data_IF_413613404371
#
_entry.id   IF_413613404371
#
_cell.length_a   1.000
_cell.length_b   1.000
_cell.length_c   1.000
_cell.angle_alpha   90.00
_cell.angle_beta   90.00
_cell.angle_gamma   90.00
#
_symmetry.space_group_name_H-M   'P 1'
#
loop_
_entity.id
_entity.type
_entity.pdbx_description
1 polymer ?
#
# COMPACT_ATOMS: atom_id res chain seq x y z
N UNK A 1 15.53 -20.45 -4.68
CA UNK A 1 13.67 -20.83 -4.28
C UNK A 1 13.34 -19.40 -3.41
N UNK A 2 12.64 -18.30 -3.58
CA UNK A 2 12.06 -17.45 -3.12
C UNK A 2 11.77 -17.35 -1.84
N UNK A 3 12.05 -16.57 -0.93
CA UNK A 3 10.87 -16.52 0.06
C UNK A 3 9.75 -16.10 0.13
N UNK A 4 8.61 -16.80 1.08
CA UNK A 4 7.33 -16.36 0.87
C UNK A 4 7.31 -14.54 0.96
N UNK A 5 7.90 -13.97 2.02
CA UNK A 5 8.16 -12.77 1.40
C UNK A 5 8.16 -11.97 0.30
N UNK A 6 8.89 -12.58 -0.56
CA UNK A 6 9.36 -11.99 -1.48
C UNK A 6 8.16 -12.54 -2.43
N UNK A 7 7.49 -13.27 -2.65
CA UNK A 7 6.75 -14.12 -3.57
C UNK A 7 5.35 -12.96 -3.08
N UNK A 8 5.38 -12.98 -1.67
CA UNK A 8 3.88 -12.21 -1.83
C UNK A 8 4.06 -10.59 -1.69
N UNK A 9 5.26 -10.19 -2.00
CA UNK A 9 5.54 -8.56 -2.52
C UNK A 9 5.22 -8.97 -4.38
N UNK A 10 5.64 -9.47 -4.50
CA UNK A 10 5.33 -9.77 -5.99
C UNK A 10 3.72 -10.07 -6.16
N UNK A 11 2.97 -10.93 -5.25
CA UNK A 11 1.38 -10.71 -5.65
C UNK A 11 0.65 -9.35 -5.01
N UNK A 12 1.68 -9.26 -4.13
CA UNK A 12 0.63 -7.22 -3.89
C UNK A 12 0.75 -6.42 -5.58
N UNK A 13 2.66 -6.57 -5.85
CA UNK A 13 2.60 -5.31 -6.99
C UNK A 13 1.98 -6.00 -7.97
N UNK A 14 1.20 -7.46 -8.55
CA UNK A 14 0.44 -7.76 -9.22
C UNK A 14 -1.10 -7.34 -9.11
N UNK A 15 -1.38 -7.49 -7.91
CA UNK A 15 -2.95 -6.93 -7.48
C UNK A 15 -2.91 -5.27 -8.05
N UNK A 16 -1.53 -4.82 -7.20
CA UNK A 16 -1.67 -3.27 -7.38
C UNK A 16 -2.08 -3.07 -8.82
N UNK A 17 -1.00 -3.64 -9.95
CA UNK A 17 -1.27 -3.51 -10.99
C UNK A 17 -2.23 -3.48 -11.97
N UNK A 18 -3.15 -4.38 -11.40
CA UNK A 18 -4.19 -5.32 -11.79
C UNK A 18 -5.31 -3.84 -11.57
N UNK A 19 -5.26 -2.86 -11.12
CA UNK A 19 -6.08 -1.98 -10.65
C UNK A 19 -5.88 -1.00 -11.40
N UNK A 20 -7.44 -0.17 -11.89
CA UNK A 20 -7.66 0.90 -12.83
C UNK A 20 -6.17 2.07 -12.20
N UNK A 21 -5.59 2.78 -13.20
CA UNK A 21 -5.04 3.63 -12.93
C UNK A 21 -5.21 5.10 -12.26
N UNK A 22 -4.33 5.60 -10.88
CA UNK A 22 -4.61 6.29 -10.36
C UNK A 22 -5.55 5.88 -9.26
N UNK A 23 -6.26 4.71 -9.37
CA UNK A 23 -7.00 4.27 -7.97
C UNK A 23 -6.41 3.88 -6.93
N UNK A 24 -6.32 4.33 -5.39
CA UNK A 24 -5.91 4.06 -4.50
C UNK A 24 -6.47 2.83 -3.57
N UNK A 25 -5.58 1.82 -2.87
CA UNK A 25 -5.89 0.95 -2.40
C UNK A 25 -5.53 1.00 -1.19
N UNK A 26 -6.43 0.15 -0.18
CA UNK A 26 -6.77 0.20 1.18
C UNK A 26 -5.57 -1.08 1.36
N UNK A 27 -5.32 -1.01 2.68
CA UNK A 27 -4.29 -2.29 3.45
C UNK A 27 -5.31 -3.68 3.21
N UNK A 28 -6.62 -2.58 3.99
CA UNK A 28 -7.86 -3.94 4.40
C UNK A 28 -8.17 -4.11 2.93
N UNK A 29 -8.70 -3.49 1.64
CA UNK A 29 -8.89 -4.39 0.30
C UNK A 29 -7.73 -5.07 0.01
N UNK A 30 -6.29 -5.22 -0.16
CA UNK A 30 -5.32 -5.75 -0.03
C UNK A 30 -4.90 -7.40 0.71
N UNK A 31 -5.45 -6.68 2.16
CA UNK A 31 -5.74 -7.99 2.92
C UNK A 31 -6.84 -8.97 2.46
N UNK A 32 -8.05 -8.50 2.22
CA UNK A 32 -9.21 -9.21 1.98
C UNK A 32 -8.97 -9.86 -0.15
N UNK A 33 -8.51 -9.05 -0.37
CA UNK A 33 -8.25 -9.59 -1.59
C UNK A 33 -6.99 -11.11 -2.09
N UNK A 34 -6.10 -11.03 -0.82
CA UNK A 34 -4.60 -12.01 -1.03
C UNK A 34 -5.40 -12.88 0.36
N UNK A 35 -6.42 -12.56 0.95
CA UNK A 35 -6.91 -13.59 2.28
C UNK A 35 -5.43 -13.50 3.15
N UNK A 36 -4.76 -12.36 3.64
CA UNK A 36 -3.80 -12.37 4.35
C UNK A 36 -3.91 -11.65 5.57
N UNK A 37 -3.67 -11.37 6.57
CA UNK A 37 -3.71 -10.29 7.90
C UNK A 37 -2.94 -8.95 7.79
N UNK A 38 -3.86 -7.42 7.91
CA UNK A 38 -3.68 -6.85 7.69
C UNK A 38 -2.45 -6.27 8.35
N UNK A 39 -1.98 -6.62 9.39
CA UNK A 39 -0.59 -6.57 9.86
C UNK A 39 0.40 -7.31 9.21
N UNK A 40 0.50 -8.14 8.26
CA UNK A 40 1.46 -9.02 7.42
C UNK A 40 1.42 -8.17 5.62
N UNK A 41 0.35 -7.67 5.46
CA UNK A 41 0.09 -6.39 4.23
C UNK A 41 0.81 -5.02 4.55
N UNK A 42 0.58 -4.68 5.72
CA UNK A 42 1.49 -3.57 6.32
C UNK A 42 3.04 -3.49 6.14
N UNK A 43 3.35 -4.75 6.70
CA UNK A 43 4.74 -5.36 7.20
C UNK A 43 5.52 -5.22 5.47
N UNK A 44 4.35 -5.85 4.72
CA UNK A 44 5.17 -6.01 2.97
C UNK A 44 5.18 -4.22 2.55
N UNK A 45 3.86 -3.60 2.71
CA UNK A 45 3.65 -2.51 2.01
C UNK A 45 5.38 -1.46 2.33
N UNK A 46 5.45 -1.49 3.71
CA UNK A 46 7.04 -0.95 4.27
C UNK A 46 7.97 -1.41 3.33
N UNK A 47 8.52 -2.47 3.05
CA UNK A 47 9.35 -2.86 2.37
C UNK A 47 9.06 -2.45 0.51
N UNK A 48 7.57 -2.92 0.16
CA UNK A 48 7.53 -1.91 -0.88
C UNK A 48 7.74 -0.78 -1.02
N UNK A 49 7.39 0.03 0.21
CA UNK A 49 7.84 1.56 0.19
C UNK A 49 9.09 2.11 -0.07
N UNK A 50 9.96 1.71 1.11
CA UNK A 50 11.11 1.60 1.23
C UNK A 50 12.01 1.34 -0.43
N UNK A 51 11.54 0.33 -0.85
CA UNK A 51 11.90 -0.24 -1.90
C UNK A 51 11.71 1.26 -3.56
N UNK A 52 11.05 1.24 -3.24
CA UNK A 52 10.52 2.85 -3.90
C UNK A 52 9.26 2.19 -4.80
N UNK A 53 8.91 0.87 -4.71
CA UNK A 53 7.70 0.51 -5.61
C UNK A 53 6.28 0.78 -5.51
N UNK A 54 6.05 1.42 -4.07
CA UNK A 54 4.97 1.83 -3.99
C UNK A 54 4.29 3.40 -3.19
N UNK A 55 3.70 3.85 -3.30
CA UNK A 55 3.66 5.50 -2.63
C UNK A 55 2.37 5.21 -2.08
N UNK A 56 2.05 6.15 -0.54
CA UNK A 56 0.92 6.20 0.25
C UNK A 56 0.19 7.68 0.21
N UNK A 57 -0.83 7.55 0.22
CA UNK A 57 -1.91 8.89 0.02
C UNK A 57 -2.23 8.83 1.59
N UNK A 58 -2.26 9.44 2.50
CA UNK A 58 -2.84 9.56 3.55
C UNK A 58 -4.17 10.38 3.93
N UNK A 59 -5.11 9.90 4.88
CA UNK A 59 -6.38 10.52 5.22
C UNK A 59 -7.50 9.55 4.76
N UNK A 60 -8.79 10.29 4.75
CA UNK A 60 -9.96 9.50 4.53
C UNK A 60 -9.72 9.67 2.79
N UNK A 61 -10.28 8.34 2.74
CA UNK A 61 -10.10 7.91 1.42
C UNK A 61 -8.28 7.68 0.31
N UNK A 62 -7.75 7.43 1.56
CA UNK A 62 -6.30 7.60 1.11
C UNK A 62 -5.99 6.01 1.06
N UNK A 63 -4.62 5.78 0.57
CA UNK A 63 -4.00 4.46 0.26
C UNK A 63 -3.12 4.11 -0.45
N UNK A 64 -2.65 2.79 -1.23
CA UNK A 64 -1.30 2.54 -1.84
C UNK A 64 -2.00 2.83 -3.23
N UNK A 65 -0.77 3.11 -4.16
CA UNK A 65 -0.78 2.96 -5.22
C UNK A 65 0.78 2.93 -6.05
N UNK A 66 1.13 2.32 -7.04
CA UNK A 66 2.18 1.86 -7.88
C UNK A 66 3.08 3.31 -7.98
N UNK A 67 4.33 3.52 -8.03
CA UNK A 67 4.91 4.70 -8.36
C UNK A 67 5.21 4.47 -9.52
N UNK A 68 5.90 3.55 -10.08
CA UNK A 68 5.82 3.44 -11.38
C UNK A 68 4.68 2.17 -12.19
N UNK A 69 5.21 2.25 -13.16
CA UNK A 69 4.32 1.07 -14.36
C UNK A 69 4.58 -0.09 -13.76
N UNK A 70 3.83 -0.94 -14.35
CA UNK A 70 4.26 -2.71 -13.91
C UNK A 70 5.55 -3.19 -14.51
N UNK A 71 5.19 -2.90 -15.98
CA UNK A 71 6.19 -2.97 -17.01
C UNK A 71 7.48 -2.31 -16.59
N UNK A 72 7.86 -0.98 -15.62
CA UNK A 72 8.78 -0.34 -15.55
C UNK A 72 9.61 -1.48 -14.26
N UNK A 73 8.81 -2.21 -13.74
CA UNK A 73 9.78 -2.95 -12.05
C UNK A 73 9.95 -4.13 -12.65
N UNK A 74 11.26 -4.71 -13.01
CA UNK A 74 11.42 -6.17 -13.20
C UNK A 74 11.42 -7.13 -12.02
N UNK A 75 11.31 -8.31 -11.79
CA UNK A 75 11.00 -9.17 -10.64
C UNK A 75 12.73 -9.23 -10.03
N UNK A 76 13.56 -9.07 -10.36
CA UNK A 76 15.60 -8.82 -9.85
C UNK A 76 14.78 -7.73 -9.39
N UNK A 77 14.46 -6.66 -9.28
CA UNK A 77 14.48 -5.32 -8.32
C UNK A 77 13.71 -5.72 -7.13
N UNK A 78 12.46 -6.30 -7.38
CA UNK A 78 11.92 -6.89 -6.07
C UNK A 78 12.55 -7.36 -5.14
N UNK A 79 12.97 -8.69 -5.91
CA UNK A 79 13.91 -9.93 -5.17
C UNK A 79 15.15 -9.01 -4.19
N UNK A 80 15.57 -8.16 -5.23
CA UNK A 80 16.71 -7.59 -4.74
C UNK A 80 16.09 -6.63 -3.20
N UNK A 81 15.23 -5.98 -3.64
CA UNK A 81 14.91 -5.19 -2.78
C UNK A 81 14.24 -5.87 -0.94
N UNK A 82 13.93 -7.27 -1.49
CA UNK A 82 12.94 -7.90 0.18
C UNK A 82 13.96 -9.12 0.31
N UNK A 83 15.59 -9.42 -0.20
CA UNK A 83 16.43 -10.44 -0.22
C UNK A 83 17.45 -9.74 0.44
N UNK A 84 17.57 -8.11 0.33
CA UNK A 84 18.37 -7.68 0.27
C UNK A 84 19.94 -8.03 -0.53
N UNK A 85 19.95 -8.27 -1.79
CA UNK A 85 20.70 -9.17 -2.47
C UNK A 85 21.59 -7.33 -3.49
N UNK A 86 20.81 -6.56 -3.21
CA UNK A 86 21.22 -5.56 -3.72
C UNK A 86 22.80 -5.06 -3.11
N UNK A 87 23.36 -5.66 -1.62
CA UNK A 87 24.07 -4.99 -0.80
C UNK A 87 25.40 -6.19 -0.61
N UNK A 88 24.86 -7.67 -1.63
CA UNK A 88 25.87 -8.88 -1.31
C UNK A 88 27.23 -8.76 -2.17
N UNK A 89 27.26 -7.35 -2.96
CA UNK A 89 28.91 -8.08 -3.91
C UNK A 89 29.52 -7.35 -2.50
N UNK A 90 29.67 -8.35 -1.35
CA UNK A 90 30.88 -8.32 -0.60
C UNK A 90 32.10 -8.80 -1.38
N UNK A 91 33.08 -8.27 -1.32
CA UNK A 91 34.42 -9.44 -2.05
C UNK A 91 34.50 -10.33 -1.37
N UNK A 92 34.24 -11.58 -2.48
CA UNK A 92 34.42 -12.71 -1.67
C UNK A 92 36.13 -13.01 -1.10
N UNK A 93 36.29 -13.65 0.09
CA UNK A 93 37.57 -13.69 0.67
C UNK A 93 38.33 -14.15 0.51
N UNK A 94 39.62 -13.98 0.62
CA UNK A 94 40.71 -13.97 -0.15
C UNK A 94 41.66 -15.79 -1.13
N UNK A 95 40.26 -16.74 -0.81
CA UNK A 95 40.08 -17.75 -1.47
C UNK A 95 39.44 -18.45 -2.20
N UNK A 96 39.55 -18.29 -3.21
CA UNK A 96 38.26 -18.80 -4.50
C UNK A 96 38.17 -20.10 -4.53
N UNK A 97 37.23 -20.81 -3.71
CA UNK A 97 36.57 -22.04 -3.86
C UNK A 97 36.24 -22.89 -5.34
N UNK A 98 36.45 -23.87 -5.72
CA UNK A 98 35.59 -24.53 -7.00
C UNK A 98 34.52 -23.98 -7.15
N UNK A 99 33.20 -23.76 -6.08
CA UNK A 99 32.50 -23.63 -6.46
C UNK A 99 31.93 -22.38 -6.53
N UNK A 100 32.44 -21.42 -6.22
CA UNK A 100 32.70 -20.18 -6.30
C UNK A 100 32.10 -19.60 -7.80
N UNK A 101 32.89 -20.26 -8.82
CA UNK A 101 32.85 -20.07 -10.60
C UNK A 101 31.15 -20.52 -11.05
N UNK A 102 30.59 -21.74 -9.91
CA UNK A 102 29.76 -22.06 -10.58
C UNK A 102 28.07 -21.20 -9.89
N UNK A 103 28.61 -20.99 -8.59
CA UNK A 103 27.78 -19.49 -7.80
C UNK A 103 27.64 -18.58 -8.75
N UNK A 104 28.62 -17.91 -9.33
CA UNK A 104 28.74 -16.93 -9.54
C UNK A 104 28.08 -17.09 -11.35
N UNK A 105 28.23 -17.92 -11.95
CA UNK A 105 27.84 -18.66 -12.96
C UNK A 105 26.15 -18.59 -12.99
N UNK A 106 25.57 -19.41 -12.03
CA UNK A 106 23.96 -19.57 -11.54
C UNK A 106 23.08 -18.05 -11.05
N UNK A 107 24.14 -17.54 -9.93
CA UNK A 107 23.65 -16.09 -10.28
C UNK A 107 23.53 -14.91 -10.79
N UNK A 108 24.40 -15.20 -11.90
CA UNK A 108 24.48 -14.17 -13.51
C UNK A 108 23.39 -14.81 -13.85
N UNK A 109 22.59 -15.96 -14.30
CA UNK A 109 21.92 -16.43 -15.19
C UNK A 109 20.23 -16.23 -14.32
N UNK A 110 20.20 -16.49 -13.41
CA UNK A 110 19.30 -16.09 -12.16
C UNK A 110 18.81 -14.27 -12.79
N UNK A 111 19.96 -14.12 -12.37
CA UNK A 111 19.82 -12.40 -12.50
C UNK A 111 19.35 -11.60 -13.74
N UNK A 112 19.90 -12.45 -15.15
CA UNK A 112 19.34 -12.45 -16.43
C UNK A 112 18.22 -12.48 -16.68
N UNK A 113 17.59 -14.10 -15.82
CA UNK A 113 16.06 -14.05 -16.03
C UNK A 113 15.27 -13.38 -15.83
N UNK A 114 15.26 -12.94 -14.36
CA UNK A 114 14.45 -11.98 -13.24
C UNK A 114 14.54 -10.80 -13.99
N UNK A 115 15.71 -10.64 -14.45
CA UNK A 115 15.52 -9.30 -15.13
C UNK A 115 14.90 -8.93 -16.30
N UNK A 116 14.82 -9.68 -17.12
CA UNK A 116 14.25 -10.17 -18.02
C UNK A 116 12.53 -9.79 -17.96
N UNK A 117 11.90 -10.40 -16.92
CA UNK A 117 10.91 -10.44 -16.42
C UNK A 117 10.39 -9.19 -15.75
N UNK A 118 9.01 -8.97 -16.17
CA UNK A 118 8.43 -7.65 -15.42
C UNK A 118 7.27 -7.94 -14.40
N UNK A 119 6.96 -7.27 -13.71
CA UNK A 119 5.54 -7.29 -12.69
C UNK A 119 4.66 -7.28 -13.41
N UNK A 120 4.09 -6.05 -15.31
CA UNK A 120 3.76 -6.28 -15.85
C UNK A 120 3.45 -7.45 -16.60
N UNK A 121 4.11 -8.63 -16.78
CA UNK A 121 3.69 -9.78 -17.64
C UNK A 121 2.91 -11.10 -16.81
N UNK A 122 2.67 -10.29 -15.65
CA UNK A 122 1.93 -11.04 -14.19
C UNK A 122 0.54 -10.39 -13.92
N UNK A 123 0.35 -9.19 -14.87
CA UNK A 123 -0.90 -8.52 -14.06
C UNK A 123 -1.57 -8.94 -15.50
N UNK A 124 -2.77 -9.74 -14.99
CA UNK A 124 -3.73 -10.34 -15.77
C UNK A 124 -4.93 -9.17 -16.31
N UNK A 125 -5.07 -8.58 -17.28
CA UNK A 125 -5.88 -8.24 -18.38
C UNK A 125 -7.35 -8.06 -18.00
N UNK A 126 -7.44 -9.29 -18.11
CA UNK A 126 -9.28 -9.76 -17.80
C UNK A 126 -9.54 -9.44 -16.15
N UNK A 127 -8.70 -9.38 -15.36
CA UNK A 127 -9.49 -9.57 -13.77
C UNK A 127 -8.86 -7.81 -13.15
N UNK A 128 -9.76 -6.45 -14.22
CA UNK A 128 -9.65 -5.46 -13.75
C UNK A 128 -10.34 -5.63 -12.44
N UNK A 129 -9.25 -5.36 -11.25
CA UNK A 129 -10.12 -5.12 -9.85
C UNK A 129 -10.53 -3.94 -9.45
N UNK A 130 -12.12 -3.67 -9.45
CA UNK A 130 -12.75 -2.87 -9.58
C UNK A 130 -12.75 -2.22 -7.49
N UNK A 131 -11.70 -1.67 -7.66
CA UNK A 131 -12.05 -1.01 -5.74
C UNK A 131 -13.25 -0.54 -5.74
N UNK A 132 -13.84 -1.13 -5.24
CA UNK A 132 -15.26 -0.53 -4.40
C UNK A 132 -14.65 0.72 -3.80
N UNK A 133 -16.24 1.68 -4.34
CA UNK A 133 -15.45 3.23 -3.42
C UNK A 133 -16.27 3.50 -2.15
N UNK A 134 -16.56 1.94 -1.73
CA UNK A 134 -17.59 1.76 -0.52
C UNK A 134 -16.49 1.95 0.61
N UNK A 135 -15.41 2.04 0.54
CA UNK A 135 -14.01 1.69 1.88
C UNK A 135 -14.40 3.57 1.79
N UNK A 136 -14.68 4.33 1.72
CA UNK A 136 -14.79 5.59 2.21
C UNK A 136 -15.72 5.50 3.63
N UNK A 137 -16.25 4.52 4.16
CA UNK A 137 -17.32 4.41 5.17
C UNK A 137 -16.31 5.28 6.09
N UNK A 138 -14.80 5.86 6.63
CA UNK A 138 -13.98 6.07 7.96
C UNK A 138 -13.86 7.75 7.29
N UNK A 139 -14.29 7.97 6.62
CA UNK A 139 -14.47 9.65 6.34
C UNK A 139 -14.88 10.47 7.49
N UNK A 140 -14.05 11.35 8.53
CA UNK A 140 -14.83 11.97 9.27
C UNK A 140 -15.75 12.73 8.14
N UNK A 141 -16.71 11.93 7.59
CA UNK A 141 -18.10 13.06 6.94
C UNK A 141 -18.52 13.80 8.24
N UNK A 142 -18.56 14.94 8.01
CA UNK A 142 -19.34 15.76 8.33
C UNK A 142 -20.83 15.46 8.17
N UNK A 143 -21.08 14.55 8.95
CA UNK A 143 -22.35 13.92 8.64
C UNK A 143 -22.99 15.56 8.99
N UNK A 144 -24.56 15.54 8.75
CA UNK A 144 -25.07 16.65 8.91
C UNK A 144 -25.25 17.06 10.73
N UNK A 145 -24.63 18.71 10.88
CA UNK A 145 -24.52 18.76 12.19
C UNK A 145 -25.37 18.19 13.02
N UNK A 146 -25.25 17.09 14.22
CA UNK A 146 -26.49 16.65 14.71
C UNK A 146 -27.29 17.82 15.37
N UNK A 147 -28.29 18.36 14.79
CA UNK A 147 -28.78 19.32 14.72
C UNK A 147 -29.10 18.96 16.03
N UNK A 148 -29.05 19.98 17.68
CA UNK A 148 -28.82 20.49 18.67
C UNK A 148 -30.46 20.35 18.84
N UNK A 149 -31.01 18.63 19.32
CA UNK A 149 -32.36 19.00 20.13
C UNK A 149 -32.02 19.23 21.74
N UNK A 150 -31.19 20.10 22.01
CA UNK A 150 -31.46 20.55 23.69
C UNK A 150 -32.32 21.98 22.53
N UNK A 151 -33.41 22.33 23.61
CA UNK A 151 -33.77 23.76 23.68
C UNK A 151 -32.50 24.68 23.69
N UNK A 152 -32.48 25.97 23.14
CA UNK A 152 -31.69 26.97 23.15
C UNK A 152 -32.16 27.43 24.36
N UNK A 153 -31.40 26.74 25.53
CA UNK A 153 -31.15 27.89 26.58
C UNK A 153 -30.02 28.80 26.77
N UNK A 154 -30.93 30.09 26.80
CA UNK A 154 -30.04 31.33 26.94
C UNK A 154 -28.46 31.41 27.16
N UNK A 155 -27.76 31.08 26.80
CA UNK A 155 -25.73 30.98 27.38
C UNK A 155 -25.45 32.04 27.48
N UNK A 156 -26.31 32.99 27.64
CA UNK A 156 -25.60 34.56 28.15
C UNK A 156 -26.45 35.29 28.80
N UNK A 157 -25.60 35.98 29.62
CA UNK A 157 -26.62 37.09 30.66
C UNK A 157 -27.20 38.03 30.35
N UNK A 158 -26.81 38.49 28.84
CA UNK A 158 -26.89 39.48 28.39
C UNK A 158 -28.74 39.27 27.65
N UNK A 159 -28.97 37.77 27.46
CA UNK A 159 -30.11 37.06 26.67
C UNK A 159 -31.47 37.33 28.13
N UNK A 160 -30.70 36.82 28.98
CA UNK A 160 -32.02 36.82 29.92
C UNK A 160 -33.01 38.41 30.25
N UNK A 161 -32.32 39.38 29.91
CA UNK A 161 -33.18 40.45 29.52
C UNK A 161 -34.45 40.46 28.60
N UNK A 162 -33.96 39.71 27.76
CA UNK A 162 -35.16 39.70 26.83
C UNK A 162 -36.29 38.77 27.06
N UNK A 163 -36.28 37.57 27.74
CA UNK A 163 -36.72 36.73 27.97
C UNK A 163 -38.22 37.47 28.96
N UNK A 164 -37.16 38.01 30.28
CA UNK A 164 -37.62 38.70 31.12
C UNK A 164 -39.37 39.58 30.43
N UNK A 165 -38.34 40.41 29.82
CA UNK A 165 -39.48 41.42 29.07
C UNK A 165 -40.97 40.66 28.37
N UNK A 166 -40.64 39.31 27.92
CA UNK A 166 -41.32 38.35 26.93
C UNK A 166 -42.74 37.79 28.17
N UNK A 167 -42.12 37.78 29.52
CA UNK A 167 -43.17 37.12 30.49
C UNK A 167 -43.72 37.60 31.48
N UNK A 168 -43.71 39.25 31.08
CA UNK A 168 -44.68 40.41 31.95
C UNK A 168 -45.88 40.99 31.01
N UNK A 169 -46.04 40.03 30.09
CA UNK A 169 -47.70 40.44 29.24
C UNK A 169 -48.37 39.58 29.13
#
# INVERSE_FOLDING_TARGET
MFSKKTQLCIDVLVTLGSVQKGALVTTQALAERLSISISHIESIMRVLREGGFVRSVRGPGGGYFMSRQPDQISVWQVVGAVEGLAESEKPVTSHPRPTDSLESKLHHEIMGFLSSKTIGEFVKTDDEWRVRPETIKYGFGLGPKPVSLMPMAPNSVFELSSFLHSAAT
#
